data_IF_691966106047
#
_entry.id   IF_691966106047
#
_cell.length_a   1.000
_cell.length_b   1.000
_cell.length_c   1.000
_cell.angle_alpha   90.00
_cell.angle_beta   90.00
_cell.angle_gamma   90.00
#
_symmetry.space_group_name_H-M   'P 1'
#
loop_
_entity.id
_entity.type
_entity.pdbx_description
1 polymer ?
#
# COMPACT_ATOMS: atom_id res chain seq x y z
N UNK A 1 -18.63 32.00 -11.36
CA UNK A 1 -19.01 30.29 -12.00
C UNK A 1 -17.57 29.56 -12.30
N UNK A 2 -16.72 28.98 -11.54
CA UNK A 2 -15.90 28.15 -11.99
C UNK A 2 -16.14 27.14 -12.70
N UNK A 3 -15.42 27.36 -14.24
CA UNK A 3 -15.16 27.01 -15.20
C UNK A 3 -14.48 25.64 -15.40
N UNK A 4 -14.90 24.33 -14.75
CA UNK A 4 -13.89 23.14 -14.37
C UNK A 4 -12.95 23.00 -16.03
N UNK A 5 -11.89 23.31 -15.91
CA UNK A 5 -11.03 23.16 -17.03
C UNK A 5 -11.17 21.69 -17.40
N UNK A 6 -11.90 21.24 -18.68
CA UNK A 6 -11.81 20.41 -18.93
C UNK A 6 -10.58 19.62 -19.77
N UNK A 7 -9.58 19.25 -19.16
CA UNK A 7 -8.30 18.42 -19.46
C UNK A 7 -9.05 17.27 -19.96
N UNK A 8 -9.67 17.44 -21.57
CA UNK A 8 -9.64 16.65 -22.29
C UNK A 8 -8.37 15.54 -22.90
N UNK A 9 -8.73 14.43 -21.97
CA UNK A 9 -7.43 13.28 -22.18
C UNK A 9 -7.85 12.67 -23.54
N UNK A 10 -6.71 11.67 -24.60
CA UNK A 10 -7.29 11.02 -25.23
C UNK A 10 -8.65 10.19 -25.08
N UNK A 11 -9.49 10.17 -26.38
CA UNK A 11 -10.65 9.42 -26.00
C UNK A 11 -10.28 8.07 -25.72
N UNK A 12 -10.44 7.69 -23.90
CA UNK A 12 -10.56 6.72 -23.48
C UNK A 12 -12.40 6.33 -23.01
N UNK A 13 -12.21 5.10 -22.39
CA UNK A 13 -13.79 4.89 -21.92
C UNK A 13 -14.33 5.33 -20.66
N UNK A 14 -12.92 6.33 -19.84
CA UNK A 14 -12.81 7.09 -18.96
C UNK A 14 -12.01 8.33 -18.91
N UNK A 15 -12.93 9.45 -18.17
CA UNK A 15 -11.47 10.81 -18.03
C UNK A 15 -11.33 10.72 -16.50
N UNK A 16 -10.17 11.82 -16.56
CA UNK A 16 -9.60 12.05 -15.12
C UNK A 16 -10.59 12.80 -14.35
N UNK A 17 -10.78 12.20 -12.95
CA UNK A 17 -11.59 12.31 -12.25
C UNK A 17 -13.02 11.70 -11.78
N UNK A 18 -12.44 10.64 -12.98
CA UNK A 18 -13.86 9.70 -12.74
C UNK A 18 -13.89 8.73 -12.26
N UNK A 19 -15.03 8.05 -11.15
CA UNK A 19 -14.88 6.62 -10.40
C UNK A 19 -15.36 5.77 -11.10
N UNK A 20 -14.20 4.77 -11.28
CA UNK A 20 -14.47 3.30 -11.74
C UNK A 20 -13.68 1.86 -10.56
N UNK A 21 -14.10 1.02 -11.06
CA UNK A 21 -14.04 0.00 -10.53
C UNK A 21 -13.10 -0.81 -10.87
N UNK A 22 -12.24 -1.93 -10.73
CA UNK A 22 -11.36 -2.65 -10.86
C UNK A 22 -12.16 -4.04 -11.29
N UNK A 23 -12.67 -4.40 -12.11
CA UNK A 23 -13.72 -5.33 -12.39
C UNK A 23 -13.02 -6.88 -13.45
N UNK A 24 -11.58 -6.52 -13.96
CA UNK A 24 -10.60 -7.62 -14.28
C UNK A 24 -9.37 -7.47 -13.69
N UNK A 25 -8.56 -8.68 -13.64
CA UNK A 25 -6.95 -8.06 -13.66
C UNK A 25 -7.10 -9.07 -11.95
N UNK A 26 -5.54 -9.09 -11.73
CA UNK A 26 -5.32 -10.33 -10.88
C UNK A 26 -4.68 -9.39 -9.56
N UNK A 27 -4.39 -8.23 -9.85
CA UNK A 27 -4.05 -6.81 -8.44
C UNK A 27 -5.49 -6.02 -8.65
N UNK A 28 -5.49 -5.76 -7.16
CA UNK A 28 -6.90 -4.94 -7.24
C UNK A 28 -7.88 -4.94 -7.31
N UNK A 29 -8.74 -6.45 -8.04
CA UNK A 29 -10.16 -6.78 -7.98
C UNK A 29 -11.31 -6.38 -6.94
N UNK A 30 -12.18 -5.25 -7.75
CA UNK A 30 -13.22 -5.54 -6.67
C UNK A 30 -12.66 -3.72 -5.86
N UNK A 31 -11.62 -3.29 -6.39
CA UNK A 31 -11.48 -1.93 -5.31
C UNK A 31 -12.45 -1.03 -6.65
N UNK A 32 -12.87 0.22 -5.93
CA UNK A 32 -13.59 1.34 -6.25
C UNK A 32 -12.23 2.28 -6.17
N UNK A 33 -12.34 3.14 -6.79
CA UNK A 33 -11.71 4.84 -6.29
C UNK A 33 -11.96 6.06 -7.81
N UNK A 34 -10.96 6.58 -7.77
CA UNK A 34 -10.45 7.87 -8.43
C UNK A 34 -9.93 7.32 -9.96
N UNK A 35 -10.26 7.66 -11.05
CA UNK A 35 -8.92 8.00 -11.79
C UNK A 35 -8.10 9.51 -11.46
N UNK A 36 -6.71 9.04 -11.64
CA UNK A 36 -6.29 10.58 -11.22
C UNK A 36 -5.19 10.80 -12.36
N UNK A 37 -4.96 9.67 -13.57
CA UNK A 37 -4.21 9.69 -14.27
C UNK A 37 -4.30 8.96 -15.71
N UNK A 38 -4.36 9.36 -16.67
CA UNK A 38 -4.30 8.65 -18.04
C UNK A 38 -3.39 8.76 -18.60
N UNK A 39 -2.85 8.01 -20.12
CA UNK A 39 -2.34 7.92 -20.99
C UNK A 39 -1.78 6.76 -21.37
N UNK A 40 -1.01 6.86 -22.75
CA UNK A 40 -0.69 5.98 -23.54
C UNK A 40 0.10 4.31 -22.55
N UNK A 41 0.15 3.75 -23.17
CA UNK A 41 0.67 2.03 -22.45
C UNK A 41 1.88 2.14 -23.39
N UNK A 42 3.01 1.94 -22.58
CA UNK A 42 4.04 2.10 -23.38
C UNK A 42 4.65 0.45 -23.52
N UNK A 43 3.85 -0.65 -23.34
CA UNK A 43 3.73 -2.14 -23.19
C UNK A 43 2.97 -2.78 -24.35
N UNK A 44 2.13 -1.84 -25.03
CA UNK A 44 1.11 -2.27 -25.69
C UNK A 44 -0.22 -1.85 -26.18
N UNK A 45 -1.03 -2.29 -26.95
CA UNK A 45 -1.70 -1.49 -27.65
C UNK A 45 -2.32 -0.68 -26.48
N UNK A 46 -3.38 0.45 -26.52
CA UNK A 46 -4.54 0.48 -25.84
C UNK A 46 -3.88 2.03 -24.42
N UNK A 47 -5.02 2.47 -23.49
CA UNK A 47 -4.75 3.59 -22.78
C UNK A 47 -4.01 2.56 -21.15
N UNK A 48 -3.45 3.30 -20.26
CA UNK A 48 -3.09 2.96 -19.32
C UNK A 48 -4.08 4.05 -17.97
N UNK A 49 -4.76 3.84 -17.23
CA UNK A 49 -5.48 4.33 -16.37
C UNK A 49 -4.56 4.19 -14.66
N UNK A 50 -4.12 5.31 -14.01
CA UNK A 50 -3.98 5.20 -12.42
C UNK A 50 -5.09 5.90 -11.86
N UNK A 51 -5.63 4.49 -10.94
CA UNK A 51 -6.49 4.65 -10.28
C UNK A 51 -6.44 4.82 -9.24
N UNK A 52 -6.80 5.49 -8.21
CA UNK A 52 -6.73 5.71 -6.79
C UNK A 52 -7.90 5.54 -5.92
N UNK A 53 -7.66 4.03 -5.62
CA UNK A 53 -8.69 3.45 -4.82
C UNK A 53 -9.01 3.91 -3.35
N UNK A 54 -10.38 3.56 -2.91
CA UNK A 54 -10.63 4.30 -1.79
C UNK A 54 -10.04 3.62 -0.52
N UNK A 55 -9.15 2.34 -0.68
CA UNK A 55 -8.27 1.84 0.25
C UNK A 55 -6.97 2.82 0.08
N UNK A 56 -7.00 4.27 -0.52
CA UNK A 56 -6.01 4.76 -0.93
C UNK A 56 -4.70 4.37 -1.57
N UNK A 57 -4.80 3.49 -1.93
CA UNK A 57 -3.74 3.05 -2.75
C UNK A 57 -3.64 3.07 -4.43
N UNK A 58 -2.68 3.32 -4.78
CA UNK A 58 -2.26 3.46 -6.28
C UNK A 58 -2.22 2.63 -7.05
N UNK A 59 -3.27 2.21 -8.03
CA UNK A 59 -3.52 1.22 -9.39
C UNK A 59 -3.22 1.44 -10.34
N UNK A 60 -2.30 0.65 -11.07
CA UNK A 60 -1.76 1.05 -12.53
C UNK A 60 -2.72 0.04 -13.48
N UNK A 61 -3.90 0.18 -13.97
CA UNK A 61 -4.62 -0.58 -14.52
C UNK A 61 -5.01 -0.28 -16.24
N UNK A 62 -5.32 -1.14 -17.00
CA UNK A 62 -5.52 -1.07 -18.05
C UNK A 62 -6.85 -0.93 -18.30
N UNK A 63 -7.59 -0.16 -19.48
CA UNK A 63 -9.17 0.16 -19.90
C UNK A 63 -10.02 -1.40 -19.54
N UNK A 64 -9.28 -2.27 -20.00
CA UNK A 64 -10.25 -3.69 -19.74
C UNK A 64 -10.70 -3.83 -18.85
N UNK A 65 -9.73 -3.86 -18.17
CA UNK A 65 -9.79 -4.48 -16.81
C UNK A 65 -10.48 -3.19 -15.56
N UNK A 66 -10.56 -2.06 -15.92
CA UNK A 66 -11.91 -1.10 -15.41
C UNK A 66 -13.34 -1.23 -15.69
N UNK A 67 -14.27 -1.31 -15.14
CA UNK A 67 -15.82 -0.78 -15.21
C UNK A 67 -16.29 -0.43 -13.97
N UNK A 68 -17.85 0.03 -14.26
CA UNK A 68 -18.66 0.77 -13.50
C UNK A 68 -18.74 -0.19 -11.96
N UNK A 69 -18.66 0.90 -11.29
CA UNK A 69 -18.58 0.29 -9.43
C UNK A 69 -19.71 -0.54 -9.13
N UNK A 70 -20.58 -0.31 -10.04
CA UNK A 70 -21.83 -1.38 -9.61
C UNK A 70 -21.82 -2.60 -10.21
N UNK A 71 -20.59 -2.92 -10.95
CA UNK A 71 -20.32 -4.58 -11.97
C UNK A 71 -19.25 -5.06 -11.25
N UNK A 72 -18.60 -4.45 -10.27
CA UNK A 72 -17.36 -4.48 -9.54
C UNK A 72 -18.01 -5.95 -8.23
N UNK A 73 -16.68 -6.96 -8.46
CA UNK A 73 -16.89 -7.81 -7.39
C UNK A 73 -17.10 -7.26 -6.14
N UNK A 74 -17.35 -7.22 -4.65
CA UNK A 74 -17.09 -7.35 -3.58
C UNK A 74 -15.58 -6.70 -3.08
N UNK A 75 -15.10 -5.39 -2.54
CA UNK A 75 -14.26 -4.93 -2.72
C UNK A 75 -13.25 -5.90 -1.66
N UNK A 76 -12.01 -6.09 -2.36
CA UNK A 76 -11.09 -6.88 -1.45
C UNK A 76 -10.94 -6.10 0.12
N UNK A 77 -11.43 -7.60 1.51
CA UNK A 77 -10.93 -6.56 2.31
C UNK A 77 -9.87 -5.60 2.40
N UNK A 78 -10.08 -4.20 2.46
CA UNK A 78 -9.22 -3.12 2.62
C UNK A 78 -7.80 -3.69 3.82
N UNK A 79 -6.55 -3.41 3.71
CA UNK A 79 -5.60 -4.20 4.67
C UNK A 79 -6.26 -3.44 5.67
N UNK A 80 -6.49 -4.16 6.81
CA UNK A 80 -7.23 -3.67 8.17
C UNK A 80 -5.50 -2.85 8.37
N UNK A 81 -5.76 -1.63 8.27
CA UNK A 81 -4.32 -1.07 9.12
C UNK A 81 -4.20 -1.66 10.58
N UNK A 82 -2.93 -2.52 10.49
CA UNK A 82 -2.84 -2.83 12.13
C UNK A 82 -1.50 -1.96 12.41
N UNK A 83 -2.59 -1.68 14.02
CA UNK A 83 -1.90 -0.88 14.71
C UNK A 83 -0.16 -0.44 14.63
N UNK A 84 0.34 0.92 14.55
CA UNK A 84 1.17 1.58 13.74
C UNK A 84 2.07 0.43 15.38
N UNK A 85 3.59 -0.52 14.65
CA UNK A 85 4.07 -1.49 15.61
C UNK A 85 5.05 -0.06 16.15
N UNK A 86 4.85 -0.30 17.36
CA UNK A 86 6.16 0.15 17.99
C UNK A 86 7.89 0.10 18.00
N UNK A 87 8.58 0.70 18.14
CA UNK A 87 10.00 1.13 17.45
C UNK A 87 10.50 0.02 18.77
N UNK A 88 11.02 -1.25 18.36
CA UNK A 88 11.99 -2.03 19.31
C UNK A 88 11.44 -3.29 18.93
N UNK A 89 9.66 -3.10 18.16
CA UNK A 89 9.29 -4.83 17.94
C UNK A 89 9.99 -5.48 17.07
N UNK A 90 10.26 -6.83 17.21
CA UNK A 90 10.59 -7.78 16.35
C UNK A 90 9.84 -7.99 15.17
N UNK A 91 9.96 -8.19 14.05
CA UNK A 91 9.41 -8.12 12.87
C UNK A 91 10.42 -8.91 11.78
N UNK A 92 9.48 -9.40 11.41
CA UNK A 92 9.90 -10.42 9.99
C UNK A 92 9.18 -9.97 9.49
N UNK A 93 10.24 -9.94 7.85
CA UNK A 93 9.58 -8.96 6.63
C UNK A 93 9.45 -10.59 5.67
N UNK A 94 7.76 -9.90 5.24
CA UNK A 94 7.55 -11.10 4.60
C UNK A 94 6.88 -10.02 3.21
N UNK A 95 6.90 -10.50 2.36
CA UNK A 95 6.20 -10.23 0.84
C UNK A 95 6.81 -9.27 0.17
N UNK A 96 8.32 -9.13 0.77
CA UNK A 96 9.75 -8.26 -0.08
C UNK A 96 10.50 -9.71 -0.57
N UNK A 97 11.16 -8.90 -1.56
CA UNK A 97 12.66 -9.87 -2.09
C UNK A 97 13.29 -10.17 -0.81
N UNK A 98 13.49 -9.83 0.11
CA UNK A 98 14.30 -10.11 1.66
C UNK A 98 13.06 -11.09 2.90
N UNK A 99 12.17 -11.09 1.89
CA UNK A 99 10.99 -12.23 2.65
C UNK A 99 11.98 -13.59 3.72
N UNK A 100 11.38 -13.65 5.06
CA UNK A 100 12.37 -14.13 5.82
C UNK A 100 13.05 -13.92 6.42
N UNK A 101 13.87 -12.58 6.32
CA UNK A 101 14.83 -11.58 7.51
C UNK A 101 13.89 -11.49 8.50
N UNK A 102 14.29 -11.94 9.77
CA UNK A 102 14.42 -11.02 11.22
C UNK A 102 14.84 -9.83 11.58
N UNK A 103 14.58 -8.79 12.31
CA UNK A 103 15.29 -7.59 12.56
C UNK A 103 14.05 -7.04 13.46
N UNK A 104 14.55 -5.81 13.92
CA UNK A 104 13.84 -4.62 14.84
C UNK A 104 13.75 -3.75 14.53
N UNK A 105 12.30 -2.98 14.85
CA UNK A 105 11.86 -1.69 13.75
C UNK A 105 12.52 -0.83 14.90
N UNK A 106 13.38 -0.02 14.30
CA UNK A 106 14.29 1.32 14.79
C UNK A 106 13.61 2.76 14.46
N UNK A 107 12.48 2.37 13.36
CA UNK A 107 11.87 3.85 12.62
C UNK A 107 10.53 3.69 11.90
N UNK A 108 9.96 4.42 12.65
CA UNK A 108 8.04 4.48 12.12
C UNK A 108 7.92 5.59 11.38
N UNK A 109 7.50 6.01 10.56
CA UNK A 109 6.50 6.78 10.07
C UNK A 109 5.90 6.67 8.61
N UNK A 110 5.12 7.41 8.39
CA UNK A 110 4.04 7.82 7.24
C UNK A 110 4.38 7.57 6.23
N UNK A 111 4.12 6.56 5.65
CA UNK A 111 4.69 5.73 3.99
C UNK A 111 4.25 7.05 3.36
N UNK A 112 5.22 7.37 2.27
CA UNK A 112 5.27 8.82 1.50
C UNK A 112 4.76 8.00 0.15
N UNK A 113 4.29 6.86 -0.36
CA UNK A 113 4.11 6.22 -1.44
C UNK A 113 3.07 5.32 -1.52
N UNK A 114 2.31 5.41 -0.16
CA UNK A 114 0.99 4.84 -0.10
C UNK A 114 0.54 4.77 0.96
N UNK A 115 -0.91 4.38 1.32
CA UNK A 115 -1.21 4.53 2.96
C UNK A 115 -0.37 3.19 4.16
N UNK A 116 -0.35 3.42 5.04
CA UNK A 116 -0.34 2.67 6.43
C UNK A 116 1.00 3.65 6.58
N UNK A 117 1.43 2.73 7.63
CA UNK A 117 2.99 2.69 8.27
C UNK A 117 4.25 2.70 7.69
N UNK A 118 5.03 3.12 7.02
CA UNK A 118 6.46 2.76 6.76
C UNK A 118 7.57 2.34 7.92
N UNK A 119 7.91 1.53 8.15
CA UNK A 119 8.98 0.62 8.98
C UNK A 119 10.65 0.26 8.37
N UNK A 120 11.09 1.14 9.20
CA UNK A 120 12.48 0.58 8.91
C UNK A 120 13.27 0.08 10.08
N UNK A 121 13.30 -1.38 9.21
CA UNK A 121 13.26 -2.53 10.03
C UNK A 121 15.39 -3.07 10.20
N UNK A 122 15.92 -3.05 11.08
CA UNK A 122 17.29 -3.52 11.35
C UNK A 122 17.43 -4.68 11.77
N UNK A 123 17.97 -5.82 10.58
CA UNK A 123 18.42 -6.98 10.55
C UNK A 123 19.73 -7.51 11.29
N UNK A 124 19.88 -7.96 12.76
CA UNK A 124 20.71 -8.36 13.37
C UNK A 124 21.74 -9.11 12.17
N UNK A 125 23.27 -8.62 12.40
CA UNK A 125 24.28 -9.38 11.67
C UNK A 125 24.55 -8.37 10.38
N UNK A 126 22.88 -7.49 10.08
CA UNK A 126 23.42 -6.57 8.68
C UNK A 126 23.56 -5.12 9.43
N UNK A 127 24.42 -4.45 8.84
CA UNK A 127 24.46 -2.74 8.53
C UNK A 127 23.28 -2.14 7.86
N UNK A 128 22.53 -2.52 6.77
CA UNK A 128 21.97 -2.29 6.12
C UNK A 128 20.31 -2.09 6.53
N UNK A 129 19.41 -1.03 6.27
CA UNK A 129 18.37 -1.11 6.54
C UNK A 129 17.13 -1.52 5.72
N UNK A 130 16.14 -2.23 6.43
CA UNK A 130 15.41 -2.00 5.32
C UNK A 130 14.16 -1.45 5.92
N UNK A 131 13.78 -1.05 4.21
CA UNK A 131 12.29 0.00 4.34
C UNK A 131 11.61 -0.70 3.67
N UNK A 132 10.17 -0.83 4.74
CA UNK A 132 9.20 -2.12 4.43
C UNK A 132 8.03 -1.16 4.99
N UNK A 133 6.95 -1.07 4.06
CA UNK A 133 5.62 -0.93 4.15
C UNK A 133 4.86 -2.00 5.78
N UNK A 134 4.12 -1.83 6.31
CA UNK A 134 3.57 -2.36 7.03
C UNK A 134 3.10 -3.63 6.52
N UNK A 135 2.49 -4.50 5.28
CA UNK A 135 1.74 -5.36 4.56
C UNK A 135 2.70 -6.27 4.68
N UNK A 136 4.15 -6.00 4.67
CA UNK A 136 4.94 -6.52 4.59
C UNK A 136 6.16 -7.02 5.66
N UNK A 137 5.38 -6.32 7.06
CA UNK A 137 6.15 -6.80 8.04
C UNK A 137 5.06 -7.80 8.98
N UNK A 138 5.85 -8.90 9.26
CA UNK A 138 4.84 -9.36 10.36
C UNK A 138 5.36 -9.82 11.67
N UNK A 139 4.54 -9.42 12.94
CA UNK A 139 5.27 -9.60 13.96
C UNK A 139 5.40 -11.24 14.64
N UNK A 140 7.14 -11.32 14.82
CA UNK A 140 7.37 -12.77 15.50
C UNK A 140 6.63 -12.77 16.66
N UNK A 141 5.37 -13.36 16.88
CA UNK A 141 5.18 -14.05 17.97
C UNK A 141 5.91 -14.47 19.46
N UNK A 142 6.32 -13.47 20.28
CA UNK A 142 7.53 -13.45 20.96
C UNK A 142 7.98 -12.50 21.27
N UNK A 143 7.97 -11.34 20.61
CA UNK A 143 7.81 -9.74 20.98
C UNK A 143 6.84 -9.24 22.09
N UNK A 144 6.15 -10.13 22.46
CA UNK A 144 4.95 -9.23 23.66
C UNK A 144 6.25 -9.27 25.09
N UNK A 145 6.31 -7.96 24.99
CA UNK A 145 6.92 -7.19 26.21
C UNK A 145 8.53 -7.45 26.88
N UNK A 146 9.38 -6.74 26.52
CA UNK A 146 10.31 -6.66 26.99
C UNK A 146 9.75 -5.71 28.44
N UNK A 147 9.27 -6.38 29.34
CA UNK A 147 9.01 -6.08 30.87
C UNK A 147 10.03 -5.31 31.24
N UNK A 148 9.13 -4.06 31.64
CA UNK A 148 10.38 -2.65 32.53
C UNK A 148 11.21 -3.46 33.15
N UNK A 149 12.64 -4.28 33.06
CA UNK A 149 13.65 -4.19 34.00
C UNK A 149 13.92 -3.29 34.68
N UNK A 150 12.96 -2.72 35.87
CA UNK A 150 13.19 -2.33 37.09
C UNK A 150 14.61 -2.56 37.84
N UNK A 151 15.98 -2.65 37.32
CA UNK A 151 17.01 -2.64 37.89
C UNK A 151 16.98 -2.08 39.78
N UNK A 152 16.29 -2.46 40.29
CA UNK A 152 16.63 -2.62 41.88
C UNK A 152 17.50 -1.42 42.09
N UNK A 153 16.67 -0.82 43.42
CA UNK A 153 18.17 -0.53 44.35
C UNK A 153 17.17 -0.72 45.58
N UNK A 154 17.89 -1.90 46.61
CA UNK A 154 17.52 -2.11 47.98
C UNK A 154 18.35 -0.99 48.74
N UNK A 155 17.66 -0.44 49.53
CA UNK A 155 18.36 0.54 50.86
C UNK A 155 17.30 0.39 52.07
#
# INVERSE_FOLDING_TARGET
MSEKNSDNGPPGAYDKGDRAAIVAGRKGLGVRGQIFWIGENKYGSGMRYGLRGDDGQTYWVDEASLGPEAGAPPPPEAPVAKPALDKGTVVRLVGTKDAGKIGSIFWVGESKYGVGMRYGVRVDGEEDAYWVDEANVEVVEGAARAEPVVDEVTV
#
